data_IF_868544555467
#
_entry.id   IF_868544555467
#
_cell.length_a   1.000
_cell.length_b   1.000
_cell.length_c   1.000
_cell.angle_alpha   90.00
_cell.angle_beta   90.00
_cell.angle_gamma   90.00
#
_symmetry.space_group_name_H-M   'P 1'
#
loop_
_entity.id
_entity.type
_entity.pdbx_description
1 polymer ?
#
# COMPACT_ATOMS: atom_id res chain seq x y z
N UNK A 1 30.31 -24.62 29.92
CA UNK A 1 29.16 -22.91 29.39
C UNK A 1 30.26 -22.78 27.88
N UNK A 2 29.56 -23.19 26.75
CA UNK A 2 30.37 -22.10 25.58
C UNK A 2 29.31 -21.77 24.81
N UNK A 3 28.81 -20.50 25.16
CA UNK A 3 27.96 -19.64 24.27
C UNK A 3 27.79 -19.71 22.94
N UNK A 4 27.39 -20.37 21.91
CA UNK A 4 27.69 -20.32 20.82
C UNK A 4 27.14 -18.79 20.48
N UNK A 5 27.80 -18.18 19.28
CA UNK A 5 27.83 -17.11 18.84
C UNK A 5 26.45 -17.05 17.92
N UNK A 6 25.55 -15.70 18.60
CA UNK A 6 24.43 -15.33 18.03
C UNK A 6 25.06 -14.85 16.53
N UNK A 7 24.51 -15.66 15.68
CA UNK A 7 24.60 -15.37 14.28
C UNK A 7 24.42 -14.12 14.09
N UNK A 8 25.19 -13.02 13.21
CA UNK A 8 25.31 -11.94 12.70
C UNK A 8 23.56 -11.71 11.81
N UNK A 9 23.12 -12.76 11.08
CA UNK A 9 21.33 -12.57 10.96
C UNK A 9 20.57 -12.61 12.38
N UNK A 10 21.11 -11.77 13.26
CA UNK A 10 19.83 -11.33 14.15
C UNK A 10 19.09 -10.05 13.29
N UNK A 11 17.88 -10.18 13.65
CA UNK A 11 16.59 -9.72 12.86
C UNK A 11 16.72 -8.39 12.43
N UNK A 12 17.61 -7.57 11.24
CA UNK A 12 17.68 -6.39 10.99
C UNK A 12 16.55 -5.63 11.12
N UNK A 13 15.75 -4.44 11.72
CA UNK A 13 15.36 -3.98 11.89
C UNK A 13 14.34 -3.22 10.49
N UNK A 14 13.18 -3.39 10.58
CA UNK A 14 13.01 -3.31 8.96
C UNK A 14 13.04 -0.86 8.74
N UNK A 15 13.92 -0.81 7.90
CA UNK A 15 13.90 0.78 7.85
C UNK A 15 13.32 0.89 6.96
N UNK A 16 12.88 2.84 7.11
CA UNK A 16 11.74 3.43 5.96
C UNK A 16 12.41 3.09 4.65
N UNK A 17 13.35 3.27 4.37
CA UNK A 17 13.70 3.13 3.14
C UNK A 17 13.23 1.62 2.54
N UNK A 18 13.52 0.14 3.58
CA UNK A 18 12.74 -1.00 3.03
C UNK A 18 11.22 -1.21 2.75
N UNK A 19 10.61 -0.46 3.47
CA UNK A 19 9.32 -0.34 3.43
C UNK A 19 8.84 0.27 2.18
N UNK A 20 9.46 1.48 1.92
CA UNK A 20 8.91 2.08 0.25
C UNK A 20 9.41 1.39 -0.41
N UNK A 21 10.91 0.32 -0.54
CA UNK A 21 11.10 -0.64 -1.78
C UNK A 21 9.44 -1.65 -2.18
N UNK A 22 9.58 -2.22 -0.70
CA UNK A 22 8.15 -2.96 -0.56
C UNK A 22 7.07 -2.43 -1.43
N UNK A 23 6.44 -1.37 -0.69
CA UNK A 23 5.48 -0.40 -1.61
C UNK A 23 5.84 -0.40 -3.00
N UNK A 24 6.55 -0.20 -3.90
CA UNK A 24 7.06 0.14 -4.84
C UNK A 24 7.04 -1.83 -5.23
N UNK A 25 7.34 -2.42 -4.68
CA UNK A 25 7.34 -3.82 -5.42
C UNK A 25 5.66 -4.40 -5.33
N UNK A 26 4.70 -3.67 -4.43
CA UNK A 26 3.49 -4.22 -4.32
C UNK A 26 3.15 -3.22 -5.55
N UNK A 27 2.99 -2.31 -6.36
CA UNK A 27 2.40 -1.46 -7.14
C UNK A 27 3.25 -2.34 -8.17
N UNK A 28 4.20 -2.62 -8.67
CA UNK A 28 4.67 -3.45 -9.70
C UNK A 28 3.93 -4.87 -9.95
N UNK A 29 3.70 -5.58 -9.04
CA UNK A 29 3.53 -7.08 -8.58
C UNK A 29 1.68 -6.61 -8.82
N UNK A 30 1.04 -5.62 -8.25
CA UNK A 30 -0.62 -5.51 -8.92
C UNK A 30 -0.79 -5.17 -10.22
N UNK A 31 0.46 -4.14 -11.10
CA UNK A 31 0.50 -4.00 -12.57
C UNK A 31 0.42 -5.41 -13.13
N UNK A 32 1.85 -6.32 -12.89
CA UNK A 32 1.71 -7.71 -13.38
C UNK A 32 0.70 -8.67 -13.19
N UNK A 33 0.40 -8.45 -11.74
CA UNK A 33 -1.15 -9.46 -12.08
C UNK A 33 -2.39 -9.19 -12.76
N UNK A 34 -2.52 -7.77 -12.85
CA UNK A 34 -3.55 -7.68 -13.57
C UNK A 34 -3.53 -7.24 -15.23
N UNK A 35 -2.11 -7.19 -15.48
CA UNK A 35 -1.57 -7.38 -17.39
C UNK A 35 -2.86 -6.80 -18.30
N UNK A 36 -3.53 -5.34 -18.00
CA UNK A 36 -3.98 -4.74 -18.81
C UNK A 36 -3.67 -4.06 -19.24
N UNK A 37 -4.03 -3.45 -20.82
CA UNK A 37 -3.50 -2.41 -21.37
C UNK A 37 -4.04 -0.93 -21.01
N UNK A 38 -2.92 -0.42 -20.05
CA UNK A 38 -3.27 0.48 -19.87
C UNK A 38 -2.87 1.00 -18.30
N UNK A 39 -2.20 -0.19 -17.44
CA UNK A 39 -1.84 -0.87 -16.12
C UNK A 39 -2.87 -0.80 -15.56
N UNK A 40 -2.79 -0.80 -13.99
CA UNK A 40 -3.72 -1.16 -12.60
C UNK A 40 -4.50 0.09 -12.74
N UNK A 41 -5.82 -0.24 -12.60
CA UNK A 41 -7.39 0.38 -13.60
C UNK A 41 -8.42 -0.02 -11.74
N UNK A 42 -8.17 -0.56 -10.87
CA UNK A 42 -9.04 -1.09 -10.03
C UNK A 42 -9.69 -0.15 -8.89
N UNK A 43 -8.71 1.30 -8.73
CA UNK A 43 -9.64 1.95 -7.48
C UNK A 43 -10.52 3.30 -8.77
N UNK A 44 -10.11 3.06 -10.01
CA UNK A 44 -11.18 4.26 -11.48
C UNK A 44 -12.29 3.47 -11.35
N UNK A 45 -12.42 1.78 -11.75
CA UNK A 45 -13.36 0.89 -11.56
C UNK A 45 -14.25 1.05 -10.11
N UNK A 46 -13.96 1.16 -9.11
CA UNK A 46 -13.96 1.00 -7.71
C UNK A 46 -15.13 2.41 -7.07
N UNK A 47 -14.28 3.39 -7.51
CA UNK A 47 -14.77 4.73 -7.45
C UNK A 47 -16.11 5.26 -8.43
N UNK A 48 -15.97 4.64 -9.81
CA UNK A 48 -17.05 4.49 -10.61
C UNK A 48 -18.14 4.08 -9.78
N UNK A 49 -18.46 2.88 -9.72
CA UNK A 49 -19.08 1.98 -9.26
C UNK A 49 -19.71 2.53 -8.10
N UNK A 50 -18.91 3.03 -6.58
CA UNK A 50 -19.65 3.70 -5.81
C UNK A 50 -19.99 4.93 -5.66
N UNK A 51 -19.87 5.84 -6.85
CA UNK A 51 -20.59 6.91 -7.06
C UNK A 51 -21.73 6.61 -7.84
N UNK A 52 -22.10 5.38 -8.44
CA UNK A 52 -23.59 5.16 -9.36
C UNK A 52 -23.57 4.27 -8.40
N UNK A 53 -23.87 3.79 -7.31
CA UNK A 53 -24.79 3.04 -6.76
C UNK A 53 -24.86 4.30 -5.20
N UNK A 54 -23.93 5.07 -4.70
CA UNK A 54 -24.16 5.66 -3.56
C UNK A 54 -24.53 7.16 -3.83
N UNK A 55 -24.66 7.58 -5.01
CA UNK A 55 -24.74 9.40 -5.33
C UNK A 55 -23.48 10.44 -4.49
N UNK A 56 -22.88 9.62 -4.68
CA UNK A 56 -21.58 10.27 -4.29
C UNK A 56 -20.46 10.66 -5.46
N UNK A 57 -19.40 11.44 -5.61
CA UNK A 57 -18.74 12.20 -6.31
C UNK A 57 -17.13 12.03 -5.88
N UNK A 58 -16.68 11.08 -5.44
CA UNK A 58 -15.33 10.43 -5.26
C UNK A 58 -14.49 10.94 -6.56
N UNK A 59 -13.03 10.75 -6.66
CA UNK A 59 -11.84 10.88 -7.44
C UNK A 59 -11.17 9.65 -7.19
N UNK A 60 -10.45 9.34 -7.91
CA UNK A 60 -9.79 8.21 -7.67
C UNK A 60 -8.90 8.68 -6.75
N UNK A 61 -8.38 9.35 -7.44
CA UNK A 61 -7.00 9.95 -5.51
C UNK A 61 -8.12 9.69 -4.43
N UNK A 62 -9.10 9.99 -3.99
CA UNK A 62 -10.12 9.95 -3.02
C UNK A 62 -10.28 8.22 -2.59
N UNK A 63 -10.13 7.86 -3.10
CA UNK A 63 -10.40 6.26 -3.56
C UNK A 63 -8.93 5.65 -2.66
N UNK A 64 -7.89 6.56 -3.21
CA UNK A 64 -6.94 6.03 -2.83
C UNK A 64 -6.57 6.42 -1.58
N UNK A 65 -6.87 7.44 -1.39
CA UNK A 65 -6.68 8.28 0.12
C UNK A 65 -7.31 7.41 1.11
N UNK A 66 -8.58 6.79 0.89
CA UNK A 66 -9.51 6.02 1.35
C UNK A 66 -9.18 4.91 1.86
N UNK A 67 -8.22 4.40 1.16
CA UNK A 67 -7.61 2.78 1.01
C UNK A 67 -6.53 3.15 2.02
N UNK A 68 -5.84 4.26 1.57
CA UNK A 68 -4.28 4.51 3.05
C UNK A 68 -4.75 4.76 4.17
N UNK A 69 -5.88 5.98 4.62
CA UNK A 69 -6.70 6.08 5.88
C UNK A 69 -7.20 4.43 6.33
N UNK A 70 -7.61 3.18 6.04
CA UNK A 70 -8.20 2.28 6.36
C UNK A 70 -6.54 1.68 6.86
N UNK A 71 -5.62 1.18 5.91
CA UNK A 71 -4.55 0.92 6.14
C UNK A 71 -3.66 1.66 7.77
N UNK A 72 -4.01 3.16 7.91
CA UNK A 72 -3.58 3.84 9.24
C UNK A 72 -4.19 3.09 10.02
N UNK A 73 -5.82 3.34 9.88
CA UNK A 73 -6.57 2.62 11.14
C UNK A 73 -6.03 1.31 11.67
N UNK A 74 -6.01 0.51 10.84
CA UNK A 74 -5.45 -1.33 10.76
C UNK A 74 -4.37 -1.01 11.33
N UNK A 75 -3.12 -0.39 10.63
CA UNK A 75 -1.77 -0.22 12.17
C UNK A 75 -1.79 0.11 13.58
N UNK A 76 -2.84 1.14 13.95
CA UNK A 76 -2.99 1.91 14.64
C UNK A 76 -4.36 0.83 16.20
N UNK A 77 -4.77 -0.14 15.75
CA UNK A 77 -5.22 -1.73 16.08
C UNK A 77 -4.83 -2.89 16.30
N UNK A 78 -3.05 -2.14 16.16
CA UNK A 78 -2.24 -3.25 16.59
C UNK A 78 -0.77 -1.62 17.62
N UNK A 79 -0.19 -2.65 18.49
CA UNK A 79 0.88 -1.85 19.21
C UNK A 79 1.96 -1.29 18.36
N UNK A 80 2.20 -1.77 16.89
CA UNK A 80 3.17 -1.18 16.52
C UNK A 80 2.71 -0.47 14.78
N UNK A 81 1.38 -1.53 14.49
CA UNK A 81 1.31 -1.53 13.21
C UNK A 81 2.00 -3.02 12.69
N UNK A 82 1.59 -3.90 11.90
CA UNK A 82 2.19 -5.11 11.09
C UNK A 82 2.84 -4.26 9.52
N UNK A 83 4.29 -4.62 9.31
CA UNK A 83 4.78 -3.73 8.48
C UNK A 83 3.62 -3.83 6.82
N UNK A 84 3.23 -5.07 6.78
CA UNK A 84 2.30 -4.99 5.65
C UNK A 84 0.94 -3.65 5.76
N UNK A 85 0.69 -3.22 6.58
CA UNK A 85 -0.20 -1.80 7.12
C UNK A 85 0.43 -0.54 6.28
N UNK A 86 2.03 0.10 6.68
CA UNK A 86 2.57 0.62 6.38
C UNK A 86 3.16 0.65 4.99
N UNK A 87 3.45 -0.99 4.35
CA UNK A 87 4.20 -0.97 3.01
C UNK A 87 2.79 -0.78 2.28
N UNK A 88 1.50 -0.99 2.26
CA UNK A 88 0.84 -1.08 1.50
C UNK A 88 -0.11 0.64 1.70
N UNK A 89 -0.19 0.99 2.93
CA UNK A 89 -0.26 2.73 2.79
C UNK A 89 0.70 3.16 2.48
N UNK A 90 1.85 3.30 2.14
CA UNK A 90 3.03 4.13 1.14
C UNK A 90 2.77 3.52 -0.10
N UNK A 91 2.27 2.56 -1.06
CA UNK A 91 1.95 1.61 -1.99
C UNK A 91 0.73 3.14 -2.29
N UNK A 92 -0.08 3.17 -1.74
CA UNK A 92 -1.61 3.53 -2.00
C UNK A 92 -1.82 4.78 -1.73
N UNK A 93 -0.33 5.59 -0.81
CA UNK A 93 0.16 7.20 -1.26
C UNK A 93 0.77 7.20 -2.60
N UNK A 94 1.44 6.60 -3.01
CA UNK A 94 2.10 6.64 -4.73
C UNK A 94 1.13 6.74 -5.29
N UNK A 95 0.31 5.50 -5.41
CA UNK A 95 -0.70 5.85 -6.87
C UNK A 95 -1.79 6.70 -6.87
N UNK A 96 -2.07 7.59 -5.16
CA UNK A 96 -3.05 8.38 -5.17
C UNK A 96 -1.84 9.89 -6.16
N UNK A 97 -0.92 9.80 -6.08
CA UNK A 97 0.06 11.24 -6.36
C UNK A 97 0.22 10.54 -7.89
N UNK A 98 0.18 9.57 -8.87
CA UNK A 98 0.06 8.94 -9.50
C UNK A 98 -1.60 9.25 -10.45
N UNK A 99 -2.42 9.10 -10.03
CA UNK A 99 -3.81 9.34 -10.23
C UNK A 99 -3.78 10.99 -10.60
N UNK A 100 -3.29 11.57 -9.82
CA UNK A 100 -3.24 13.26 -9.52
C UNK A 100 -2.34 13.95 -10.94
N UNK A 101 -1.44 13.48 -11.09
CA UNK A 101 -0.73 13.93 -12.19
C UNK A 101 0.38 12.93 -13.29
N UNK A 102 -0.49 11.66 -13.45
CA UNK A 102 -0.11 11.00 -14.41
C UNK A 102 -1.02 11.14 -15.26
#
# INVERSE_FOLDING_TARGET
MTTKPISQREARALSAQDILRRAAGHIEDRAAQRDQPGGERSMAHTVAAFNALTGHQLSERDGWLFMTTLKMARACCTPTGIPDDYEDGAAYIGLAGESAHG
#
